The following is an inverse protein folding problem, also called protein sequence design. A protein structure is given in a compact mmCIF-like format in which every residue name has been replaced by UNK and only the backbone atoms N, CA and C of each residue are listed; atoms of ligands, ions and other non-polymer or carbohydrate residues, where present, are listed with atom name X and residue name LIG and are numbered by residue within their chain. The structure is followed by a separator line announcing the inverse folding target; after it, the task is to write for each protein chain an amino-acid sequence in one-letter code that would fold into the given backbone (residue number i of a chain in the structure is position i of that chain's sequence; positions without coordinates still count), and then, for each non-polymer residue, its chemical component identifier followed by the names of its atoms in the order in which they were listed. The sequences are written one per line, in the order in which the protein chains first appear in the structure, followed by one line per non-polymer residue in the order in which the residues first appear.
data_IF_258708362022
#
_entry.id   IF_258708362022
#
_cell.length_a   1.000
_cell.length_b   1.000
_cell.length_c   1.000
_cell.angle_alpha   90.00
_cell.angle_beta   90.00
_cell.angle_gamma   90.00
#
_symmetry.space_group_name_H-M   'P 1'
#
loop_
_entity.id
_entity.type
_entity.pdbx_description
1 polymer ?
#
# COMPACT_ATOMS: atom_id res chain seq x y z
N UNK A 1 7.52 33.81 8.41
CA UNK A 1 8.60 33.25 8.61
C UNK A 1 8.78 31.60 8.03
N UNK A 2 9.46 31.63 6.87
CA UNK A 2 10.56 32.09 5.97
C UNK A 2 11.40 31.50 6.53
N UNK A 3 11.80 30.77 7.38
CA UNK A 3 13.03 30.48 8.10
C UNK A 3 13.37 28.58 7.50
N UNK A 4 12.53 27.88 6.52
CA UNK A 4 12.91 26.76 6.47
C UNK A 4 13.13 26.74 4.70
N UNK A 5 12.82 27.22 4.23
CA UNK A 5 12.80 27.42 2.49
C UNK A 5 14.59 28.34 2.11
N UNK A 6 15.08 28.34 3.60
CA UNK A 6 16.63 28.54 3.03
C UNK A 6 17.58 27.97 3.45
N UNK A 7 17.05 26.45 3.27
CA UNK A 7 18.12 25.48 3.70
C UNK A 7 19.16 25.58 2.43
N UNK A 8 20.32 26.54 3.05
CA UNK A 8 21.82 26.32 2.11
C UNK A 8 21.94 24.69 1.59
N UNK A 9 22.21 24.62 0.59
CA UNK A 9 23.09 23.83 -0.88
C UNK A 9 23.65 22.78 -0.20
N UNK A 10 24.21 22.82 0.78
CA UNK A 10 25.42 21.89 1.23
C UNK A 10 24.85 21.25 2.56
N UNK A 11 23.74 21.86 3.41
CA UNK A 11 22.95 21.09 4.02
C UNK A 11 21.97 20.12 3.78
N UNK A 12 21.44 20.42 2.52
CA UNK A 12 20.59 19.57 2.13
C UNK A 12 20.58 18.45 1.22
N UNK A 13 22.14 18.19 1.12
CA UNK A 13 22.67 16.82 0.39
C UNK A 13 22.48 15.67 1.29
N UNK A 14 22.48 15.56 2.61
CA UNK A 14 22.12 14.09 3.08
C UNK A 14 20.25 13.88 2.90
N UNK A 15 19.93 14.80 2.99
CA UNK A 15 18.44 14.93 2.81
C UNK A 15 17.66 14.40 1.38
N UNK A 16 18.42 15.20 0.93
CA UNK A 16 18.04 14.47 -0.93
C UNK A 16 18.75 13.42 -1.21
N UNK A 17 20.33 12.78 -0.92
CA UNK A 17 20.04 11.77 -0.71
C UNK A 17 19.06 10.75 -0.31
N UNK A 18 18.86 11.22 1.07
CA UNK A 18 18.08 9.96 1.75
C UNK A 18 16.44 9.84 0.76
N UNK A 19 16.27 10.85 0.12
CA UNK A 19 14.99 10.93 -0.61
C UNK A 19 15.23 10.31 -1.96
N UNK A 20 16.25 10.50 -2.68
CA UNK A 20 16.84 9.64 -3.70
C UNK A 20 17.04 8.03 -3.62
N UNK A 21 17.56 8.11 -2.52
CA UNK A 21 17.44 6.42 -1.95
C UNK A 21 16.47 5.95 -1.65
N UNK A 22 15.15 6.24 -1.16
CA UNK A 22 13.80 6.38 -0.68
C UNK A 22 13.16 5.76 -2.07
N UNK A 23 12.98 6.71 -3.26
CA UNK A 23 12.86 6.65 -4.37
C UNK A 23 13.40 5.17 -5.07
N UNK A 24 14.63 5.21 -5.28
CA UNK A 24 15.33 3.86 -5.58
C UNK A 24 14.80 2.58 -4.81
N UNK A 25 14.88 2.53 -3.80
CA UNK A 25 13.56 1.35 -2.54
C UNK A 25 12.71 1.09 -2.74
N UNK A 26 12.23 2.13 -2.92
CA UNK A 26 10.45 2.36 -3.03
C UNK A 26 10.37 1.31 -5.14
N UNK A 27 11.15 2.07 -6.28
CA UNK A 27 11.24 1.54 -7.46
C UNK A 27 11.17 0.00 -7.50
N UNK A 28 12.38 -0.73 -6.42
CA UNK A 28 12.42 -1.99 -6.51
C UNK A 28 11.46 -2.83 -5.67
N UNK A 29 10.85 -2.21 -4.75
CA UNK A 29 9.74 -2.91 -4.05
C UNK A 29 8.63 -2.78 -4.35
N UNK A 30 7.99 -2.20 -5.99
CA UNK A 30 6.68 -2.32 -6.85
C UNK A 30 6.85 -3.38 -7.12
N UNK A 31 8.29 -4.02 -8.10
CA UNK A 31 8.17 -5.41 -8.94
C UNK A 31 7.78 -6.54 -7.91
N UNK A 32 7.97 -6.35 -6.68
CA UNK A 32 7.58 -7.36 -5.66
C UNK A 32 5.75 -7.36 -5.62
N UNK A 33 5.83 -6.32 -5.47
CA UNK A 33 4.11 -5.73 -4.94
C UNK A 33 3.46 -6.59 -6.42
N UNK A 34 3.79 -6.16 -7.21
CA UNK A 34 3.06 -6.46 -8.43
C UNK A 34 2.72 -8.25 -8.63
N UNK A 35 3.95 -8.60 -8.66
CA UNK A 35 4.03 -10.24 -8.37
C UNK A 35 3.06 -10.44 -7.08
N UNK A 36 2.94 -10.40 -5.94
CA UNK A 36 1.57 -10.59 -5.00
C UNK A 36 0.34 -10.38 -5.11
N UNK A 37 0.40 -9.41 -5.63
CA UNK A 37 -1.00 -9.17 -6.18
C UNK A 37 -1.65 -9.62 -7.41
N UNK A 38 -0.99 -9.68 -8.66
CA UNK A 38 -1.14 -10.29 -9.77
C UNK A 38 -1.78 -12.06 -9.18
N UNK A 39 -0.81 -12.34 -8.36
CA UNK A 39 -1.06 -14.20 -7.62
C UNK A 39 -2.53 -13.99 -6.55
N UNK A 40 -2.62 -12.85 -6.29
CA UNK A 40 -3.67 -12.86 -5.07
C UNK A 40 -4.97 -13.18 -5.86
N UNK A 41 -4.89 -12.46 -6.73
CA UNK A 41 -6.16 -11.92 -7.78
C UNK A 41 -6.47 -13.34 -8.85
N UNK A 42 -4.88 -14.04 -9.35
CA UNK A 42 -5.28 -15.16 -9.93
C UNK A 42 -5.87 -16.30 -9.31
N UNK A 43 -5.26 -16.36 -7.79
CA UNK A 43 -6.20 -17.08 -6.63
C UNK A 43 -7.49 -16.90 -6.58
N UNK A 44 -8.17 -15.30 -6.41
CA UNK A 44 -9.23 -15.24 -6.45
C UNK A 44 -10.00 -15.10 -7.45
N UNK A 45 -9.70 -15.14 -8.42
CA UNK A 45 -10.53 -15.33 -9.99
C UNK A 45 -10.54 -16.95 -10.76
N UNK A 46 -9.66 -17.76 -9.59
CA UNK A 46 -9.64 -19.43 -9.51
C UNK A 46 -10.62 -20.03 -8.43
N UNK A 47 -10.95 -19.20 -7.35
CA UNK A 47 -11.64 -19.89 -6.28
C UNK A 47 -12.83 -18.97 -6.06
N UNK A 48 -13.41 -17.50 -7.15
CA UNK A 48 -14.69 -16.87 -6.49
C UNK A 48 -14.74 -16.30 -8.07
N UNK A 49 -15.85 -15.11 -8.06
CA UNK A 49 -16.70 -14.59 -9.24
C UNK A 49 -15.35 -13.97 -10.09
N UNK A 50 -15.10 -14.44 -11.30
CA UNK A 50 -14.53 -13.86 -12.38
C UNK A 50 -14.12 -12.23 -12.43
N UNK A 51 -15.98 -11.75 -12.19
CA UNK A 51 -15.93 -10.34 -12.26
C UNK A 51 -15.76 -9.39 -10.99
N UNK A 52 -15.96 -10.14 -10.13
CA UNK A 52 -15.06 -9.17 -8.84
C UNK A 52 -13.86 -9.04 -8.66
N UNK A 53 -13.31 -10.09 -8.85
CA UNK A 53 -11.94 -10.18 -8.98
C UNK A 53 -10.86 -9.51 -9.93
N UNK A 54 -11.62 -9.09 -11.32
CA UNK A 54 -11.21 -8.04 -12.37
C UNK A 54 -11.70 -6.97 -11.60
N UNK A 55 -12.51 -6.44 -11.17
CA UNK A 55 -12.94 -4.74 -10.84
C UNK A 55 -12.04 -4.73 -9.54
N UNK A 56 -11.29 -5.25 -8.63
CA UNK A 56 -10.56 -5.34 -8.20
C UNK A 56 -9.24 -5.17 -8.32
N UNK A 57 -8.83 -6.11 -9.31
CA UNK A 57 -7.50 -5.85 -10.12
C UNK A 57 -7.35 -4.54 -10.85
N UNK A 58 -8.62 -3.60 -11.81
CA UNK A 58 -8.28 -3.06 -12.24
C UNK A 58 -7.99 -1.81 -10.95
N UNK A 59 -8.89 -1.84 -10.10
CA UNK A 59 -9.03 -0.75 -8.99
C UNK A 59 -7.57 -0.94 -8.00
N UNK A 60 -6.80 -2.21 -8.01
CA UNK A 60 -5.68 -2.52 -7.67
C UNK A 60 -4.38 -1.70 -8.49
N UNK A 61 -4.63 -2.07 -9.65
CA UNK A 61 -3.91 -1.70 -10.81
C UNK A 61 -3.56 0.07 -10.76
N UNK A 62 -4.87 0.73 -10.85
CA UNK A 62 -5.21 1.73 -10.84
C UNK A 62 -4.26 2.29 -9.85
N UNK A 63 -4.30 1.96 -8.44
CA UNK A 63 -3.66 2.39 -7.46
C UNK A 63 -2.38 2.53 -7.64
N UNK A 64 -1.59 1.57 -8.40
CA UNK A 64 -0.36 0.98 -8.50
C UNK A 64 0.36 1.95 -9.22
N UNK A 65 -0.16 2.23 -10.45
CA UNK A 65 -0.32 2.98 -11.18
C UNK A 65 0.64 4.42 -10.61
N UNK A 66 -0.73 5.03 -10.35
CA UNK A 66 -0.76 6.43 -9.13
C UNK A 66 0.60 6.28 -8.10
N UNK A 67 0.57 5.22 -7.90
CA UNK A 67 1.84 5.30 -6.90
C UNK A 67 3.51 5.28 -7.52
N UNK A 68 3.53 4.66 -8.68
CA UNK A 68 3.96 4.56 -9.26
C UNK A 68 4.70 6.14 -10.01
N UNK A 69 3.45 6.96 -10.68
CA UNK A 69 3.68 8.44 -11.43
C UNK A 69 4.32 9.10 -9.98
N UNK A 70 3.40 8.85 -8.67
CA UNK A 70 3.85 9.98 -7.76
C UNK A 70 5.62 9.51 -7.73
N UNK A 71 5.91 8.58 -7.14
CA UNK A 71 7.00 7.89 -7.47
C UNK A 71 8.22 8.70 -8.53
N UNK A 72 8.03 8.22 -9.83
CA UNK A 72 8.70 8.65 -10.56
C UNK A 72 8.50 10.27 -10.65
N UNK A 73 7.44 10.97 -10.73
CA UNK A 73 7.27 12.65 -10.63
C UNK A 73 8.54 12.92 -9.20
N UNK A 74 8.42 12.40 -7.99
CA UNK A 74 9.28 13.32 -7.04
C UNK A 74 10.97 12.45 -7.60
N UNK A 75 11.25 11.41 -8.04
CA UNK A 75 12.19 11.12 -8.35
C UNK A 75 13.14 12.21 -9.81
N UNK A 76 11.87 12.83 -10.30
CA UNK A 76 12.59 13.79 -11.54
C UNK A 76 12.72 14.92 -10.84
N UNK A 77 11.85 15.62 -9.85
CA UNK A 77 11.82 16.23 -9.67
C UNK A 77 13.06 16.78 -8.55
N UNK A 78 13.56 15.45 -7.88
CA UNK A 78 14.81 15.48 -6.72
C UNK A 78 15.69 15.80 -7.38
N UNK A 79 16.14 15.86 -9.17
CA UNK A 79 17.04 15.87 -9.70
C UNK A 79 17.18 16.91 -10.30
N UNK A 80 15.92 17.86 -10.19
CA UNK A 80 15.93 19.32 -10.37
C UNK A 80 15.90 20.48 -9.28
N UNK A 81 16.58 19.81 -8.11
CA UNK A 81 16.69 20.91 -6.91
C UNK A 81 15.52 21.44 -6.19
N UNK A 82 14.25 21.92 -6.69
CA UNK A 82 13.28 22.53 -6.69
C UNK A 82 12.24 21.74 -5.90
N UNK A 83 12.38 20.46 -5.12
CA UNK A 83 11.65 19.77 -4.48
C UNK A 83 10.79 20.33 -2.97
N UNK A 84 9.68 20.29 -3.28
CA UNK A 84 8.58 20.97 -2.08
C UNK A 84 8.76 19.66 -1.35
N UNK A 85 9.54 19.38 -0.13
CA UNK A 85 9.89 17.99 0.47
C UNK A 85 8.22 18.13 1.33
N UNK A 86 7.40 18.72 2.01
CA UNK A 86 6.01 18.29 2.48
C UNK A 86 5.29 17.90 1.38
N UNK A 87 4.97 18.14 0.71
CA UNK A 87 3.68 18.16 -0.77
C UNK A 87 4.29 16.74 -1.46
N UNK A 88 5.57 16.65 -1.52
CA UNK A 88 6.12 15.62 -2.12
C UNK A 88 5.47 14.11 -0.93
N UNK A 89 6.09 14.53 0.42
CA UNK A 89 5.42 13.44 1.64
C UNK A 89 3.81 13.14 1.77
N UNK A 90 3.16 14.14 1.86
CA UNK A 90 1.74 14.54 1.58
C UNK A 90 1.49 13.52 0.27
N UNK A 91 1.67 13.69 -0.28
CA UNK A 91 1.39 12.69 -2.05
C UNK A 91 1.71 11.08 -1.50
N UNK A 92 3.05 10.83 -1.29
CA UNK A 92 3.16 9.57 -0.59
C UNK A 92 2.32 8.52 0.55
N UNK A 93 2.07 9.93 1.24
CA UNK A 93 0.78 9.16 2.42
C UNK A 93 -0.72 8.83 2.00
N UNK A 94 -0.60 9.71 1.29
CA UNK A 94 -2.09 9.74 0.13
C UNK A 94 -2.28 8.27 -1.08
N UNK A 95 -1.16 8.11 -1.75
CA UNK A 95 -0.97 7.14 -2.32
C UNK A 95 -1.03 5.59 -1.73
N UNK A 96 -0.12 5.54 -0.10
CA UNK A 96 -0.28 4.66 1.07
C UNK A 96 -1.89 3.96 1.11
N UNK A 97 -2.37 5.15 1.50
CA UNK A 97 -3.61 5.20 2.29
C UNK A 97 -4.24 4.47 1.33
N UNK A 98 -4.34 4.98 -0.21
CA UNK A 98 -5.42 4.46 -1.11
C UNK A 98 -5.33 2.93 -1.39
N UNK A 99 -4.11 2.83 -1.77
CA UNK A 99 -3.58 1.35 -2.33
C UNK A 99 -3.36 0.64 -0.61
N UNK A 100 -3.81 0.97 0.36
CA UNK A 100 -3.76 -0.41 1.80
C UNK A 100 -4.86 -0.18 1.57
N UNK A 101 -6.02 0.65 1.63
CA UNK A 101 -7.01 0.48 1.34
C UNK A 101 -7.69 -0.37 0.33
N UNK A 102 -7.33 0.22 -0.57
CA UNK A 102 -8.24 -1.13 -1.68
C UNK A 102 -7.19 -2.24 -1.34
N UNK A 103 -6.58 -3.00 -1.02
CA UNK A 103 -5.87 -4.33 -0.64
C UNK A 103 -7.06 -5.00 0.85
N UNK A 104 -6.98 -4.10 1.57
CA UNK A 104 -8.37 -4.25 2.61
C UNK A 104 -9.44 -4.19 2.14
N UNK A 105 -9.87 -3.74 1.46
CA UNK A 105 -11.40 -3.89 0.60
C UNK A 105 -11.76 -5.25 -0.17
N UNK A 106 -10.51 -5.62 -1.11
CA UNK A 106 -10.37 -6.62 -1.76
C UNK A 106 -10.34 -7.65 -0.94
N UNK A 107 -9.59 -8.02 0.39
CA UNK A 107 -9.92 -9.04 1.28
C UNK A 107 -11.23 -9.37 1.43
N UNK A 108 -11.95 -7.99 2.09
CA UNK A 108 -13.21 -8.38 2.53
C UNK A 108 -13.84 -8.93 1.76
N UNK A 109 -13.99 -7.96 0.62
CA UNK A 109 -14.84 -8.83 -0.41
C UNK A 109 -14.81 -9.98 -0.57
N UNK A 110 -13.59 -10.48 -0.94
CA UNK A 110 -13.45 -12.23 -0.42
C UNK A 110 -14.11 -12.84 0.81
N UNK A 111 -13.50 -12.25 1.73
CA UNK A 111 -13.89 -13.00 2.94
C UNK A 111 -15.93 -13.00 3.00
N UNK A 112 -16.28 -11.82 2.57
CA UNK A 112 -17.80 -11.90 1.84
C UNK A 112 -17.79 -12.94 1.23
N UNK A 113 -17.49 -13.42 0.08
CA UNK A 113 -17.69 -14.24 -0.35
C UNK A 113 -17.30 -15.43 -0.11
N UNK A 114 -16.49 -15.71 0.67
CA UNK A 114 -16.23 -17.06 1.11
C UNK A 114 -17.35 -17.40 2.22
N UNK A 115 -18.71 -16.78 1.89
CA UNK A 115 -20.02 -17.07 3.15
C UNK A 115 -19.80 -17.10 4.71
N UNK A 116 -20.39 -17.00 5.35
CA UNK A 116 -20.38 -16.87 6.84
C UNK A 116 -20.43 -18.37 7.12
N UNK A 117 -19.74 -18.75 7.90
CA UNK A 117 -19.35 -20.30 8.79
C UNK A 117 -18.56 -21.04 7.78
N UNK A 118 -17.42 -20.86 7.27
CA UNK A 118 -16.00 -21.26 5.96
C UNK A 118 -15.63 -20.58 6.69
N UNK A 119 -14.17 -21.29 6.77
CA UNK A 119 -12.49 -20.92 7.32
C UNK A 119 -12.17 -19.92 6.37
N UNK A 120 -12.43 -18.63 7.10
CA UNK A 120 -11.63 -17.30 6.35
C UNK A 120 -10.54 -17.37 6.25
N UNK A 121 -9.40 -18.49 5.82
CA UNK A 121 -8.51 -18.75 5.71
C UNK A 121 -7.16 -17.87 4.93
N UNK A 122 -8.21 -17.95 3.54
CA UNK A 122 -7.40 -16.91 1.96
C UNK A 122 -7.21 -15.55 2.55
N UNK A 123 -8.61 -14.95 2.81
CA UNK A 123 -8.36 -13.41 2.78
C UNK A 123 -7.71 -13.11 4.10
N UNK A 124 -7.58 -14.16 5.49
CA UNK A 124 -6.65 -13.71 6.48
C UNK A 124 -4.96 -14.01 6.18
N UNK A 125 -5.11 -14.99 5.70
CA UNK A 125 -3.21 -15.41 4.72
C UNK A 125 -2.99 -14.28 4.11
N UNK A 126 -3.56 -13.79 2.93
CA UNK A 126 -3.08 -12.91 1.92
C UNK A 126 -3.19 -11.71 2.86
N UNK A 127 -3.68 -11.07 3.86
CA UNK A 127 -3.50 -9.90 4.67
C UNK A 127 -2.18 -9.60 5.96
N UNK A 128 -2.36 -11.13 6.09
CA UNK A 128 -0.84 -11.48 6.87
C UNK A 128 0.59 -11.02 6.39
N UNK A 129 0.05 -12.15 4.79
CA UNK A 129 1.51 -12.19 3.65
C UNK A 129 1.74 -10.45 3.32
N UNK A 130 0.51 -9.84 2.93
CA UNK A 130 0.87 -8.68 2.68
C UNK A 130 1.53 -7.41 3.83
N UNK A 131 1.13 -7.92 5.20
CA UNK A 131 1.70 -7.30 6.29
C UNK A 131 3.44 -7.59 6.60
N UNK A 132 3.43 -8.85 6.32
CA UNK A 132 4.99 -9.29 6.61
C UNK A 132 5.84 -8.98 5.18
N UNK A 133 5.43 -8.26 4.18
CA UNK A 133 6.09 -8.46 2.63
C UNK A 133 5.73 -6.87 3.33
N UNK A 134 5.11 -6.00 3.57
CA UNK A 134 5.26 -4.75 3.92
C UNK A 134 6.26 -4.31 5.09
N UNK A 135 6.08 -5.10 5.93
CA UNK A 135 7.21 -4.89 7.18
C UNK A 135 8.70 -5.15 6.40
N UNK A 136 9.13 -6.17 5.69
CA UNK A 136 10.28 -6.37 5.13
C UNK A 136 10.34 -5.15 4.42
N UNK A 137 9.79 -4.97 3.57
CA UNK A 137 10.23 -4.13 2.24
C UNK A 137 10.28 -2.23 2.70
N UNK A 138 9.93 -1.99 3.24
CA UNK A 138 9.49 -0.24 4.01
C UNK A 138 10.36 -0.07 5.10
N UNK A 139 11.48 -0.58 5.29
CA UNK A 139 12.06 -0.05 6.81
C UNK A 139 12.66 1.43 6.63
N UNK A 140 12.62 2.12 5.69
CA UNK A 140 13.04 3.47 5.12
C UNK A 140 11.68 4.28 5.63
N UNK A 141 10.58 3.96 5.82
CA UNK A 141 9.77 5.16 6.18
C UNK A 141 8.82 4.53 7.15
N UNK A 142 9.55 4.37 8.36
CA UNK A 142 8.19 3.35 9.33
C UNK A 142 7.19 4.11 9.68
N UNK A 143 6.83 5.17 9.51
CA UNK A 143 5.32 5.97 9.66
C UNK A 143 4.41 5.42 8.28
N UNK A 144 5.22 5.63 7.32
CA UNK A 144 4.10 5.16 6.11
C UNK A 144 4.03 3.71 6.70
N UNK A 145 4.67 2.68 6.86
CA UNK A 145 4.69 1.31 6.96
C UNK A 145 3.73 1.03 8.50
N UNK A 146 3.78 1.79 9.24
CA UNK A 146 3.02 1.99 10.66
C UNK A 146 1.50 1.97 10.03
N UNK A 147 1.24 3.47 9.31
CA UNK A 147 0.08 3.13 8.87
C UNK A 147 -0.70 2.35 7.96
N UNK A 148 0.09 1.75 6.68
CA UNK A 148 -0.39 0.78 6.21
C UNK A 148 -0.89 -0.63 7.13
N UNK A 149 0.43 -0.45 7.93
CA UNK A 149 0.07 -2.23 8.98
C UNK A 149 -1.25 -1.93 10.08
N UNK A 150 -1.46 -0.61 10.50
CA UNK A 150 -2.31 -0.11 11.15
C UNK A 150 -4.07 -0.56 10.00
N UNK A 151 -4.19 -0.51 9.02
CA UNK A 151 -5.29 -0.22 8.05
C UNK A 151 -5.39 -2.07 7.80
N UNK A 152 -3.59 -2.95 8.16
CA UNK A 152 -4.39 -4.49 7.52
C UNK A 152 -4.55 -4.84 9.18
N UNK A 153 -4.29 -4.65 9.94
CA UNK A 153 -5.02 -5.21 11.39
C UNK A 153 -6.20 -4.93 11.61
N UNK A 154 -6.42 -4.14 11.16
CA UNK A 154 -8.38 -3.29 11.24
C UNK A 154 -9.30 -4.15 10.27
N UNK A 155 -8.61 -4.75 9.47
CA UNK A 155 -8.75 -5.23 8.23
C UNK A 155 -9.29 -6.67 8.32
N UNK A 156 -7.95 -7.52 9.18
CA UNK A 156 -8.17 -8.65 9.88
C UNK A 156 -8.77 -8.50 11.01
N UNK A 157 -8.95 -7.63 11.87
CA UNK A 157 -9.91 -7.58 13.24
C UNK A 157 -11.48 -7.65 12.45
N UNK A 158 -11.64 -6.97 11.84
CA UNK A 158 -12.97 -6.79 11.10
C UNK A 158 -13.79 -7.95 10.45
N UNK A 159 -12.71 -8.63 9.93
CA UNK A 159 -13.41 -9.90 9.28
C UNK A 159 -14.02 -10.93 10.07
N UNK A 160 -13.46 -11.21 11.16
CA UNK A 160 -14.17 -12.51 12.30
C UNK A 160 -15.41 -11.29 13.26
N UNK A 161 -14.77 -10.15 13.41
CA UNK A 161 -16.02 -9.27 14.25
C UNK A 161 -17.20 -9.47 12.88
N UNK A 162 -17.26 -9.11 12.12
CA UNK A 162 -18.32 -8.94 10.85
C UNK A 162 -19.32 -10.28 11.29
N UNK A 163 -18.36 -11.52 10.76
CA UNK A 163 -18.93 -13.01 11.13
C UNK A 163 -19.41 -13.47 12.30
N UNK A 164 -18.94 -12.95 13.86
CA UNK A 164 -19.42 -12.95 15.19
C UNK A 164 -21.16 -12.05 14.89
N UNK A 165 -20.42 -10.89 14.50
CA UNK A 165 -22.30 -10.24 14.62
C UNK A 165 -23.12 -10.89 13.77
N UNK A 166 -22.89 -11.28 12.64
CA UNK A 166 -23.56 -12.21 11.66
C UNK A 166 -24.45 -12.88 12.27
N UNK A 167 -23.41 -14.07 12.95
CA UNK A 167 -23.65 -15.44 13.54
C UNK A 167 -24.45 -15.35 14.55
N UNK A 168 -24.26 -14.27 15.61
CA UNK A 168 -25.12 -13.86 16.99
C UNK A 168 -25.40 -12.66 16.48
N UNK A 169 -26.84 -12.31 15.98
CA UNK A 169 -27.66 -10.90 16.04
C UNK A 169 -27.72 -10.41 17.96
#
# INVERSE_FOLDING_TARGET
MEAIDNVNLPQARPVLSRLRDYALVGSRAFGQRAIIYTAAIALAGYYYELRVALFFFFAIALCEIYDIVVLRYILRNTRSKTLKIRKSLFHIYMTTALSATTIALFCIAIAIQQGVGNSHFLPLFLLISASIFAAMNNHQFLYVLGFRLAIYIGAILYIPIRDVVVARP
#
